data_IF_070797430567
#
_entry.id   IF_070797430567
#
_cell.length_a   1.000
_cell.length_b   1.000
_cell.length_c   1.000
_cell.angle_alpha   90.00
_cell.angle_beta   90.00
_cell.angle_gamma   90.00
#
_symmetry.space_group_name_H-M   'P 1'
#
loop_
_entity.id
_entity.type
_entity.pdbx_description
1 polymer ?
#
# COMPACT_ATOMS: atom_id res chain seq x y z
N UNK A 1 -34.83 7.44 17.38
CA UNK A 1 -33.96 8.31 17.55
C UNK A 1 -32.64 7.75 18.23
N UNK A 2 -32.60 6.57 18.51
CA UNK A 2 -31.43 6.21 18.90
C UNK A 2 -30.78 5.20 17.57
N UNK A 3 -31.54 4.66 16.72
CA UNK A 3 -31.20 4.54 15.68
C UNK A 3 -29.96 5.44 14.26
N UNK A 4 -30.50 6.43 14.60
CA UNK A 4 -30.37 7.75 13.92
C UNK A 4 -28.49 8.13 14.62
N UNK A 5 -28.39 7.94 15.76
CA UNK A 5 -27.25 8.31 16.60
C UNK A 5 -26.25 6.87 16.12
N UNK A 6 -26.56 5.69 16.03
CA UNK A 6 -25.94 4.65 15.50
C UNK A 6 -25.21 4.24 13.90
N UNK A 7 -26.15 5.28 13.59
CA UNK A 7 -25.94 5.12 11.92
C UNK A 7 -24.50 6.09 11.65
N UNK A 8 -25.32 7.34 12.57
CA UNK A 8 -23.75 8.44 12.06
C UNK A 8 -22.52 8.18 12.96
N UNK A 9 -22.38 7.21 13.68
CA UNK A 9 -21.15 6.94 14.32
C UNK A 9 -20.53 5.85 13.43
N UNK A 10 -21.33 5.00 13.03
CA UNK A 10 -20.85 3.87 12.65
C UNK A 10 -20.36 3.99 11.38
N UNK A 11 -21.06 5.04 9.67
CA UNK A 11 -20.20 5.66 8.74
C UNK A 11 -19.19 6.74 9.01
N UNK A 12 -18.90 6.81 10.28
CA UNK A 12 -17.98 8.18 10.88
C UNK A 12 -16.31 6.89 10.62
N UNK A 13 -16.45 5.34 10.82
CA UNK A 13 -15.30 4.38 11.45
C UNK A 13 -14.47 4.22 9.93
N UNK A 14 -15.77 3.89 8.91
CA UNK A 14 -15.11 3.61 7.40
C UNK A 14 -14.87 4.56 6.87
N UNK A 15 -15.18 6.12 7.37
CA UNK A 15 -14.67 7.13 6.28
C UNK A 15 -13.41 7.40 7.58
N UNK A 16 -13.04 7.29 8.36
CA UNK A 16 -11.66 7.96 9.04
C UNK A 16 -10.76 6.50 8.33
N UNK A 17 -11.15 5.30 8.44
CA UNK A 17 -10.04 4.61 7.69
C UNK A 17 -9.76 4.77 6.34
N UNK A 18 -10.23 5.03 5.72
CA UNK A 18 -9.91 5.25 4.18
C UNK A 18 -9.36 6.44 4.25
N UNK A 19 -9.53 7.93 4.89
CA UNK A 19 -9.03 9.39 5.11
C UNK A 19 -7.45 9.15 5.90
N UNK A 20 -7.31 7.91 6.41
CA UNK A 20 -6.06 7.83 7.04
C UNK A 20 -5.08 6.62 6.63
N UNK A 21 -5.25 5.89 5.42
CA UNK A 21 -5.15 5.31 4.53
C UNK A 21 -4.73 6.35 3.33
N UNK A 22 -5.42 7.08 2.81
CA UNK A 22 -5.39 8.16 2.19
C UNK A 22 -3.69 8.88 2.50
N UNK A 23 -3.56 9.47 3.67
CA UNK A 23 -2.98 9.95 4.42
C UNK A 23 -1.36 9.46 4.51
N UNK A 24 -1.51 8.76 4.90
CA UNK A 24 -0.28 7.37 5.04
C UNK A 24 0.23 6.69 3.86
N UNK A 25 -0.33 6.21 2.94
CA UNK A 25 -0.18 6.27 1.58
C UNK A 25 0.46 7.54 0.82
N UNK A 26 0.21 8.39 1.19
CA UNK A 26 0.62 9.64 0.12
C UNK A 26 2.00 9.79 0.93
N UNK A 27 2.18 9.63 2.10
CA UNK A 27 3.75 10.21 3.13
C UNK A 27 4.46 8.90 2.35
N UNK A 28 3.96 7.49 2.57
CA UNK A 28 4.97 6.74 2.15
C UNK A 28 5.53 6.96 0.99
N UNK A 29 4.06 7.59 -0.05
CA UNK A 29 4.70 7.49 -1.77
C UNK A 29 5.92 8.89 -1.66
N UNK A 30 5.55 9.54 -0.92
CA UNK A 30 6.98 10.70 -0.90
C UNK A 30 8.36 10.05 -0.34
N UNK A 31 8.22 9.51 0.47
CA UNK A 31 9.15 9.11 1.04
C UNK A 31 9.65 7.93 0.12
N UNK A 32 8.62 7.33 -1.01
CA UNK A 32 9.85 6.11 -1.69
C UNK A 32 10.26 7.05 -3.18
N UNK A 33 9.19 8.55 -3.26
CA UNK A 33 10.20 9.76 -4.84
C UNK A 33 11.33 9.81 -3.82
N UNK A 34 11.66 9.71 -3.08
CA UNK A 34 12.84 10.66 -2.18
C UNK A 34 13.74 9.45 -2.13
N UNK A 35 13.59 8.30 -2.10
CA UNK A 35 14.31 7.09 -1.62
C UNK A 35 14.95 6.75 -3.19
N UNK A 36 13.69 6.53 -3.80
CA UNK A 36 14.38 6.20 -5.94
C UNK A 36 15.34 7.06 -5.58
N UNK A 37 14.59 8.21 -5.91
CA UNK A 37 15.88 9.67 -6.53
C UNK A 37 16.93 9.95 -5.79
N UNK A 38 17.51 8.93 -4.42
CA UNK A 38 18.59 9.45 -4.35
C UNK A 38 19.50 8.41 -4.46
N UNK A 39 18.83 7.47 -4.64
CA UNK A 39 19.32 5.40 -4.45
C UNK A 39 20.31 6.23 -6.21
N UNK A 40 19.26 5.94 -7.30
CA UNK A 40 19.75 6.68 -8.40
C UNK A 40 20.69 7.90 -8.60
N UNK A 41 20.58 8.61 -7.97
CA UNK A 41 21.58 9.57 -8.24
C UNK A 41 23.01 9.19 -8.01
N UNK A 42 22.67 8.29 -6.77
CA UNK A 42 24.30 8.01 -6.14
C UNK A 42 24.99 6.83 -7.00
N UNK A 43 24.96 6.39 -8.30
CA UNK A 43 25.50 5.96 -9.04
C UNK A 43 26.57 4.84 -9.03
N UNK A 44 26.11 4.19 -7.77
CA UNK A 44 27.44 3.23 -7.19
C UNK A 44 26.63 1.64 -7.09
N UNK A 45 25.23 1.60 -7.53
CA UNK A 45 24.63 0.09 -7.25
C UNK A 45 24.14 -0.50 -8.80
N UNK A 46 24.49 -0.70 -10.25
CA UNK A 46 23.84 -1.11 -11.58
C UNK A 46 22.63 -1.79 -11.30
N UNK A 47 22.86 -3.04 -10.43
CA UNK A 47 21.95 -3.86 -10.38
C UNK A 47 20.29 -3.43 -9.73
N UNK A 48 20.47 -2.35 -8.76
CA UNK A 48 19.48 -1.11 -8.38
C UNK A 48 19.03 -0.60 -9.28
N UNK A 49 19.91 0.44 -10.07
CA UNK A 49 19.41 1.41 -10.71
C UNK A 49 18.27 0.95 -12.16
N UNK A 50 19.38 -0.45 -12.39
CA UNK A 50 18.35 -0.87 -13.58
C UNK A 50 17.39 -1.67 -13.27
N UNK A 51 16.83 -2.17 -11.70
CA UNK A 51 15.99 -2.15 -11.19
C UNK A 51 14.70 -1.23 -10.77
N UNK A 52 15.22 0.14 -10.96
CA UNK A 52 14.44 1.24 -10.90
C UNK A 52 13.74 1.46 -12.34
N UNK A 53 14.85 1.36 -12.91
CA UNK A 53 14.13 1.80 -14.84
C UNK A 53 13.46 0.78 -15.14
N UNK A 54 13.27 -0.38 -15.04
CA UNK A 54 12.78 -1.70 -15.37
C UNK A 54 11.56 -1.85 -14.98
N UNK A 55 10.81 -1.20 -13.51
CA UNK A 55 9.97 -1.76 -12.89
C UNK A 55 8.81 -0.88 -12.87
N UNK A 56 9.58 0.62 -13.17
CA UNK A 56 8.71 1.69 -13.29
C UNK A 56 7.72 1.80 -11.17
N UNK A 57 8.42 1.54 -10.36
CA UNK A 57 7.99 1.37 -9.23
C UNK A 57 7.43 2.66 -8.74
N UNK A 58 8.05 3.67 -9.12
CA UNK A 58 7.69 5.42 -8.83
C UNK A 58 6.48 5.26 -9.43
N UNK A 59 6.23 5.17 -10.61
CA UNK A 59 5.27 6.13 -11.45
C UNK A 59 4.45 5.20 -11.31
N UNK A 60 4.69 3.89 -10.95
CA UNK A 60 3.28 2.94 -10.36
C UNK A 60 2.75 3.45 -8.95
N UNK A 61 2.88 3.72 -7.80
CA UNK A 61 2.93 4.42 -6.47
C UNK A 61 2.05 6.25 -6.91
N UNK A 62 2.46 6.62 -8.08
CA UNK A 62 2.00 7.94 -8.54
C UNK A 62 0.82 8.01 -8.88
N UNK A 63 0.47 7.11 -9.77
CA UNK A 63 -0.61 6.85 -10.28
C UNK A 63 -1.81 6.26 -9.14
N UNK A 64 -1.18 5.54 -8.11
CA UNK A 64 -2.27 4.63 -7.13
C UNK A 64 -2.19 5.51 -6.04
N UNK A 65 -1.21 6.39 -5.81
CA UNK A 65 -1.72 7.84 -4.91
C UNK A 65 -2.34 8.38 -5.26
N UNK A 66 -2.62 9.04 -6.74
CA UNK A 66 -3.67 10.18 -7.13
C UNK A 66 -4.94 9.02 -7.03
N UNK A 67 -5.25 7.85 -7.34
CA UNK A 67 -6.41 7.27 -7.94
C UNK A 67 -7.13 6.97 -6.42
N UNK A 68 -5.98 6.78 -5.17
CA UNK A 68 -6.41 6.41 -3.90
C UNK A 68 -7.16 8.22 -3.29
N UNK A 69 -6.55 9.54 -4.02
CA UNK A 69 -6.82 10.28 -3.52
C UNK A 69 -8.44 11.34 -4.01
N UNK A 70 -8.75 10.49 -5.53
CA UNK A 70 -9.84 10.54 -6.11
C UNK A 70 -10.91 9.64 -5.49
N UNK A 71 -10.58 8.74 -4.83
CA UNK A 71 -11.63 7.77 -4.46
C UNK A 71 -12.39 9.17 -3.26
N UNK A 72 -13.86 9.17 -3.41
CA UNK A 72 -14.72 9.86 -2.70
C UNK A 72 -14.96 8.71 -1.81
N UNK A 73 -15.04 9.38 -0.02
CA UNK A 73 -14.76 8.45 0.91
C UNK A 73 -15.93 8.82 1.33
N UNK A 74 -16.97 9.43 0.73
CA UNK A 74 -18.78 10.10 1.22
C UNK A 74 -19.43 9.54 0.39
N UNK A 75 -18.61 8.28 -0.78
CA UNK A 75 -19.51 8.09 -1.40
C UNK A 75 -19.70 6.10 -1.29
N UNK A 76 -20.28 5.62 -0.22
CA UNK A 76 -20.13 4.34 -0.15
C UNK A 76 -19.36 3.74 0.50
N UNK A 77 -18.50 3.81 1.49
CA UNK A 77 -17.53 3.23 2.47
C UNK A 77 -17.88 1.79 2.54
N UNK A 78 -17.47 1.00 1.72
CA UNK A 78 -17.55 -0.63 1.90
C UNK A 78 -16.37 -1.31 2.91
N UNK A 79 -16.95 -2.13 3.91
CA UNK A 79 -15.78 -2.84 4.40
C UNK A 79 -14.70 -3.79 3.51
N UNK A 80 -14.95 -3.91 2.24
CA UNK A 80 -14.01 -4.83 1.19
C UNK A 80 -13.38 -3.52 0.73
N UNK A 81 -13.88 -2.35 0.61
CA UNK A 81 -12.56 -0.99 -0.10
C UNK A 81 -11.53 -1.07 0.97
N UNK A 82 -12.34 -0.53 2.12
CA UNK A 82 -11.49 -0.30 3.00
C UNK A 82 -10.28 -1.33 3.15
N UNK A 83 -10.97 -2.54 3.24
CA UNK A 83 -9.40 -3.61 3.63
C UNK A 83 -8.77 -3.41 2.11
N UNK A 84 -9.16 -3.55 0.90
CA UNK A 84 -8.48 -3.54 0.27
C UNK A 84 -7.16 -1.86 -0.04
N UNK A 85 -7.81 -0.83 0.58
CA UNK A 85 -6.46 0.37 0.55
C UNK A 85 -6.18 -0.16 2.06
N UNK A 86 -6.19 -0.42 3.03
CA UNK A 86 -5.56 -1.06 4.17
C UNK A 86 -4.00 -2.09 3.70
N UNK A 87 -3.99 -2.94 3.17
CA UNK A 87 -3.21 -4.25 2.12
C UNK A 87 -2.64 -2.96 1.30
N UNK A 88 -3.04 -2.67 0.50
CA UNK A 88 -2.51 -1.84 -0.42
C UNK A 88 -1.39 -0.79 0.27
N UNK A 89 -1.93 -0.16 1.49
CA UNK A 89 -1.08 1.01 2.32
C UNK A 89 0.11 -0.27 2.82
N UNK A 90 -0.36 -1.19 3.33
CA UNK A 90 0.95 -2.30 3.99
C UNK A 90 1.96 -2.40 3.12
N UNK A 91 1.09 -2.90 1.91
CA UNK A 91 2.41 -2.92 0.82
C UNK A 91 3.77 -2.11 0.19
N UNK A 92 2.95 -1.01 0.29
CA UNK A 92 3.54 0.45 0.08
C UNK A 92 4.19 0.58 1.12
N UNK A 93 4.13 0.71 2.20
CA UNK A 93 5.42 1.04 3.66
C UNK A 93 5.98 -0.10 3.83
N UNK A 94 5.73 -1.46 3.35
CA UNK A 94 6.63 -2.53 3.23
C UNK A 94 7.75 -2.26 2.44
N UNK A 95 7.30 -1.78 0.85
CA UNK A 95 8.34 -1.25 -0.08
C UNK A 95 9.39 -0.16 0.45
N UNK A 96 8.61 1.04 0.85
CA UNK A 96 9.70 1.80 1.82
C UNK A 96 10.30 1.87 2.58
N UNK A 97 9.68 0.83 3.44
CA UNK A 97 11.39 0.18 4.54
C UNK A 97 12.31 -0.61 3.68
N UNK A 98 12.11 -1.30 2.86
CA UNK A 98 12.92 -2.26 1.83
C UNK A 98 14.07 -0.90 0.89
N UNK A 99 13.23 0.11 0.70
CA UNK A 99 14.18 1.48 0.37
C UNK A 99 15.08 1.75 1.43
N UNK A 100 14.37 2.06 2.21
CA UNK A 100 15.09 2.46 3.35
C UNK A 100 16.68 1.51 3.92
N UNK A 101 16.16 0.40 3.60
CA UNK A 101 17.51 -0.57 3.91
C UNK A 101 18.16 -0.67 2.73
N UNK A 102 17.67 -0.76 1.58
CA UNK A 102 18.90 -0.43 0.54
C UNK A 102 19.65 0.82 0.34
N UNK A 103 19.07 2.43 0.71
CA UNK A 103 19.66 3.12 0.89
C UNK A 103 20.85 3.17 1.63
N UNK A 104 20.30 2.56 3.01
CA UNK A 104 21.74 2.55 4.22
C UNK A 104 22.46 1.58 3.38
N UNK A 105 22.65 0.99 2.87
CA UNK A 105 23.39 -0.13 2.39
C UNK A 105 24.52 0.68 0.76
N UNK A 106 23.42 1.24 0.39
CA UNK A 106 24.00 2.41 -0.64
C UNK A 106 25.04 3.44 0.04
N UNK A 107 24.77 4.26 0.98
CA UNK A 107 25.28 4.98 1.52
C UNK A 107 26.77 4.04 2.41
N UNK A 108 26.66 3.26 3.14
CA UNK A 108 27.51 2.69 3.63
C UNK A 108 28.45 2.28 2.68
N UNK A 109 28.30 1.43 1.45
CA UNK A 109 29.43 1.42 0.77
C UNK A 109 29.63 2.75 -0.03
N UNK A 110 29.43 3.34 0.29
CA UNK A 110 29.50 4.98 -0.76
C UNK A 110 31.18 5.42 0.41
N UNK A 111 30.67 5.06 1.76
CA UNK A 111 31.75 5.61 2.41
C UNK A 111 32.61 4.25 2.85
N UNK A 112 33.07 3.82 1.98
CA UNK A 112 33.89 2.47 2.17
C UNK A 112 34.60 2.46 0.67
N UNK A 113 35.60 3.79 0.18
CA UNK A 113 36.08 4.16 -0.90
C UNK A 113 36.75 2.73 -1.65
N UNK A 114 37.35 2.05 -0.58
CA UNK A 114 38.72 0.70 -1.11
C UNK A 114 37.84 -0.04 -2.04
N UNK A 115 36.69 0.04 -2.14
CA UNK A 115 36.45 -2.07 -2.18
C UNK A 115 34.88 -1.66 -3.14
N UNK A 116 34.33 -1.23 -3.78
CA UNK A 116 33.42 -0.81 -4.56
C UNK A 116 33.20 -1.55 -5.52
N UNK A 117 34.24 -2.38 -6.32
CA UNK A 117 34.06 -3.57 -7.52
C UNK A 117 33.44 -5.01 -6.44
N UNK A 118 33.84 -5.51 -5.00
CA UNK A 118 33.43 -6.35 -4.48
C UNK A 118 31.78 -6.97 -3.96
N UNK A 119 31.61 -5.64 -3.98
CA UNK A 119 30.04 -5.49 -3.38
C UNK A 119 29.25 -5.55 -4.03
N UNK A 120 29.31 -5.52 -5.63
CA UNK A 120 28.05 -5.53 -5.99
C UNK A 120 26.56 -6.49 -5.78
N UNK A 121 28.02 -8.00 -5.65
CA UNK A 121 26.66 -8.89 -4.89
C UNK A 121 25.79 -9.30 -3.89
N UNK A 122 25.96 -8.07 -2.90
CA UNK A 122 25.21 -7.72 -1.89
C UNK A 122 23.67 -7.27 -2.25
N UNK A 123 23.41 -6.66 -3.42
CA UNK A 123 22.00 -5.77 -3.54
C UNK A 123 21.02 -7.55 -4.37
N UNK A 124 21.57 -8.47 -5.09
CA UNK A 124 20.93 -8.95 -5.59
C UNK A 124 19.36 -9.53 -4.78
N UNK A 125 19.85 -9.70 -3.98
CA UNK A 125 18.80 -10.53 -2.40
C UNK A 125 17.60 -8.95 -2.27
N UNK A 126 18.06 -7.54 -2.31
CA UNK A 126 17.10 -6.40 -1.78
C UNK A 126 16.83 -6.13 -3.36
N UNK A 127 16.94 -6.69 -4.57
CA UNK A 127 16.52 -6.78 -5.66
C UNK A 127 15.26 -7.49 -5.77
N UNK A 128 15.95 -8.89 -5.50
CA UNK A 128 14.95 -9.83 -5.50
C UNK A 128 13.25 -10.13 -4.59
N UNK A 129 14.01 -9.12 -3.08
CA UNK A 129 12.46 -8.45 -2.03
C UNK A 129 11.77 -7.74 -3.07
N UNK A 130 12.57 -6.64 -3.82
CA UNK A 130 11.42 -5.58 -4.59
C UNK A 130 11.09 -5.59 -5.29
N UNK A 131 11.59 -7.03 -6.27
CA UNK A 131 10.47 -7.52 -7.30
C UNK A 131 8.95 -8.10 -6.69
N UNK A 132 9.70 -9.24 -5.82
CA UNK A 132 8.22 -9.33 -5.44
C UNK A 132 7.63 -8.89 -4.61
N UNK A 133 8.23 -7.49 -3.88
CA UNK A 133 7.26 -6.76 -3.69
C UNK A 133 6.39 -5.79 -4.38
N UNK A 134 7.06 -5.51 -5.17
CA UNK A 134 6.22 -5.34 -6.60
C UNK A 134 5.68 -5.77 -7.60
N UNK A 135 5.31 -7.13 -7.03
CA UNK A 135 4.68 -8.33 -8.27
C UNK A 135 3.04 -8.00 -6.84
N UNK A 136 3.34 -8.33 -5.78
CA UNK A 136 2.47 -8.15 -4.56
C UNK A 136 1.60 -6.60 -4.66
N UNK A 137 1.96 -5.71 -4.92
CA UNK A 137 1.64 -4.40 -5.56
C UNK A 137 0.83 -4.34 -6.18
N UNK A 138 1.36 -4.67 -7.94
CA UNK A 138 0.13 -5.57 -9.08
C UNK A 138 -1.46 -5.85 -8.58
N UNK A 139 -0.62 -7.43 -7.85
CA UNK A 139 -1.80 -7.69 -7.74
C UNK A 139 -2.99 -7.07 -6.54
N UNK A 140 -2.30 -5.98 -5.46
CA UNK A 140 -3.06 -5.42 -4.85
C UNK A 140 -3.78 -4.13 -5.76
N UNK A 141 -2.81 -3.54 -5.95
CA UNK A 141 -3.50 -2.78 -7.41
C UNK A 141 -4.40 -2.86 -8.00
N UNK A 142 -4.39 -4.11 -8.59
CA UNK A 142 -5.58 -5.15 -10.09
C UNK A 142 -6.78 -5.58 -8.98
N UNK A 143 -6.66 -5.86 -7.78
CA UNK A 143 -7.87 -6.34 -7.28
C UNK A 143 -8.87 -4.99 -6.45
N UNK A 144 -8.00 -4.03 -6.16
CA UNK A 144 -8.88 -2.56 -6.10
C UNK A 144 -9.53 -2.06 -6.79
N UNK A 145 -8.73 -2.34 -8.21
CA UNK A 145 -9.65 -1.46 -8.99
C UNK A 145 -10.61 -2.34 -9.61
N UNK A 146 -10.88 -4.02 -9.33
CA UNK A 146 -12.21 -4.69 -9.44
C UNK A 146 -12.96 -4.63 -8.37
N UNK A 147 -12.38 -4.06 -6.91
CA UNK A 147 -13.52 -3.66 -6.27
C UNK A 147 -14.37 -2.40 -7.12
N UNK A 148 -13.16 -1.00 -7.34
CA UNK A 148 -13.52 -0.03 -7.36
C UNK A 148 -15.04 -0.41 -8.61
N UNK A 149 -14.97 -1.39 -9.44
CA UNK A 149 -15.41 -1.56 -10.66
C UNK A 149 -17.14 -1.97 -9.64
N UNK A 150 -16.82 -2.75 -8.73
CA UNK A 150 -18.22 -3.16 -8.17
C UNK A 150 -18.73 -2.28 -7.16
N UNK A 151 -17.98 -1.48 -6.34
CA UNK A 151 -18.61 -0.48 -5.32
C UNK A 151 -19.45 -0.18 -5.17
N UNK A 152 -19.79 0.76 -6.12
CA UNK A 152 -21.56 1.00 -6.11
C UNK A 152 -22.22 -0.21 -5.81
N UNK A 153 -22.62 -1.36 -5.84
CA UNK A 153 -23.19 -2.63 -6.08
C UNK A 153 -22.93 -2.82 -4.87
N UNK A 154 -22.34 -2.68 -3.86
CA UNK A 154 -22.00 -3.30 -2.83
C UNK A 154 -22.92 -2.24 -1.82
N UNK A 155 -23.49 -2.95 -0.85
CA UNK A 155 -24.16 -2.55 0.42
C UNK A 155 -23.30 -1.90 1.44
N UNK A 156 -23.57 -0.36 1.52
CA UNK A 156 -22.56 0.23 2.44
C UNK A 156 -22.67 -0.78 3.80
N UNK A 157 -22.28 -0.06 4.94
CA UNK A 157 -22.35 -1.37 6.31
C UNK A 157 -23.63 -0.53 7.06
N UNK A 158 -24.03 -1.69 7.30
CA UNK A 158 -25.29 -1.50 8.67
C UNK A 158 -24.14 -2.85 9.21
N UNK A 159 -23.23 -2.86 10.32
CA UNK A 159 -23.36 -4.08 10.86
C UNK A 159 -24.47 -4.91 11.80
N UNK A 160 -25.19 -4.32 12.10
CA UNK A 160 -26.85 -5.22 12.15
C UNK A 160 -26.65 -6.37 11.64
N UNK A 161 -26.94 -6.32 10.11
CA UNK A 161 -26.76 -7.76 9.02
C UNK A 161 -25.75 -8.59 9.33
N UNK A 162 -24.54 -8.32 9.46
CA UNK A 162 -23.56 -9.24 9.49
C UNK A 162 -23.59 -10.11 11.24
N UNK A 163 -23.79 -9.48 12.37
CA UNK A 163 -23.56 -9.95 13.33
C UNK A 163 -25.10 -10.71 13.68
N UNK A 164 -25.95 -10.58 13.03
CA UNK A 164 -27.25 -11.23 12.80
C UNK A 164 -26.86 -12.84 12.40
N UNK A 165 -26.28 -12.77 10.90
CA UNK A 165 -26.11 -13.78 10.21
C UNK A 165 -24.70 -14.74 10.95
N UNK A 166 -24.32 -13.69 11.73
CA UNK A 166 -23.13 -15.49 12.60
C UNK A 166 -23.53 -15.75 13.98
N UNK A 167 -24.74 -14.77 14.56
CA UNK A 167 -25.29 -15.53 15.86
C UNK A 167 -26.32 -16.42 15.38
N UNK A 168 -27.36 -16.26 14.25
CA UNK A 168 -27.59 -17.50 13.55
C UNK A 168 -27.32 -18.76 13.16
N UNK A 169 -26.08 -18.50 12.56
CA UNK A 169 -24.96 -20.22 12.31
C UNK A 169 -24.76 -20.58 14.17
N UNK A 170 -24.57 -19.91 14.82
CA UNK A 170 -23.92 -20.37 16.01
C UNK A 170 -25.55 -20.98 16.82
N UNK A 171 -26.88 -20.04 16.88
CA UNK A 171 -27.91 -21.15 17.26
C UNK A 171 -28.60 -21.69 16.19
N UNK A 172 -27.89 -22.72 15.21
CA UNK A 172 -28.18 -23.92 14.73
C UNK A 172 -27.26 -24.92 14.67
N UNK A 173 -26.23 -24.65 15.60
CA UNK A 173 -25.39 -26.21 15.48
C UNK A 173 -25.56 -26.33 17.45
N UNK A 174 -26.40 -25.72 17.93
CA UNK A 174 -27.29 -26.57 19.45
C UNK A 174 -27.98 -26.81 18.84
#
# INVERSE_FOLDING_TARGET
MAELLIAGTIGSIGLNVVAQCITSLTASANGIYTLVGNITNNGSVPDIANFFEESDIKGDIQVLEFLIKEINPNNNPTKTLAKSLHLLKECVSEIEEKLKEVKRRVDYNNSLWFFTSIRSYGFTDMVRNLKSLKQKLNGRRDGLFEILKINNYLTPLSESKYMDMNQSKVFQNI
#
